data_IF_980855726737
#
_entry.id   IF_980855726737
#
_cell.length_a   1.000
_cell.length_b   1.000
_cell.length_c   1.000
_cell.angle_alpha   90.00
_cell.angle_beta   90.00
_cell.angle_gamma   90.00
#
_symmetry.space_group_name_H-M   'P 1'
#
loop_
_entity.id
_entity.type
_entity.pdbx_description
1 polymer ?
#
# COMPACT_ATOMS: atom_id res chain seq x y z
N UNK A 1 5.13 -14.72 -6.18
CA UNK A 1 4.25 -15.05 -5.36
C UNK A 1 3.24 -13.46 -5.14
N UNK A 2 4.22 -12.15 -5.34
CA UNK A 2 3.70 -11.11 -5.68
C UNK A 2 2.61 -10.93 -7.16
N UNK A 3 2.62 -11.80 -7.96
CA UNK A 3 1.93 -11.68 -8.71
C UNK A 3 0.43 -11.35 -8.84
N UNK A 4 -0.28 -12.76 -7.08
CA UNK A 4 -1.47 -12.59 -6.75
C UNK A 4 -1.66 -11.85 -6.09
N UNK A 5 -1.53 -10.76 -5.36
CA UNK A 5 -2.01 -9.66 -4.79
C UNK A 5 -2.11 -8.83 -6.13
N UNK A 6 -1.08 -8.44 -6.42
CA UNK A 6 -1.04 -7.35 -7.82
C UNK A 6 -2.17 -8.06 -9.08
N UNK A 7 -2.65 -9.47 -9.20
CA UNK A 7 -3.71 -9.85 -9.79
C UNK A 7 -5.22 -9.84 -9.46
N UNK A 8 -4.80 -9.91 -8.23
CA UNK A 8 -6.35 -9.52 -7.41
C UNK A 8 -7.02 -7.90 -6.86
N UNK A 9 -6.09 -7.47 -7.13
CA UNK A 9 -6.48 -5.65 -7.12
C UNK A 9 -6.58 -5.44 -8.65
N UNK A 10 -6.13 -5.90 -9.78
CA UNK A 10 -6.15 -5.79 -10.83
C UNK A 10 -7.61 -5.73 -11.46
N UNK A 11 -7.79 -7.08 -10.98
CA UNK A 11 -8.91 -7.54 -11.59
C UNK A 11 -10.38 -6.99 -10.50
N UNK A 12 -10.06 -5.99 -9.16
CA UNK A 12 -10.82 -5.61 -8.43
C UNK A 12 -10.63 -3.91 -9.04
N UNK A 13 -10.24 -3.82 -10.35
CA UNK A 13 -10.01 -2.46 -10.99
C UNK A 13 -9.30 -1.85 -10.24
N UNK A 14 -8.64 -2.13 -9.59
CA UNK A 14 -7.38 -0.62 -8.61
C UNK A 14 -6.09 -0.62 -9.96
N UNK A 15 -6.08 0.66 -10.42
CA UNK A 15 -4.89 0.98 -11.31
C UNK A 15 -4.22 1.57 -10.57
N UNK A 16 -3.46 1.94 -9.68
CA UNK A 16 -2.75 3.07 -8.46
C UNK A 16 -1.95 2.06 -7.79
N UNK A 17 -0.63 1.69 -7.67
CA UNK A 17 -0.25 0.56 -6.84
C UNK A 17 1.10 1.14 -6.68
N UNK A 18 1.20 1.07 -5.23
CA UNK A 18 2.87 1.34 -4.74
C UNK A 18 3.23 -0.07 -4.05
N UNK A 19 4.71 -0.72 -4.33
CA UNK A 19 4.64 -1.65 -3.89
C UNK A 19 5.71 -1.42 -3.00
N UNK A 20 5.74 -1.28 -1.57
CA UNK A 20 6.62 -0.97 -0.99
C UNK A 20 7.22 -2.07 -0.34
N UNK A 21 9.00 -2.04 -0.25
CA UNK A 21 9.64 -2.80 0.07
C UNK A 21 10.64 -2.70 0.81
N UNK A 22 10.95 -3.85 2.28
CA UNK A 22 11.55 -3.32 3.27
C UNK A 22 13.32 -3.55 3.14
N UNK A 23 13.48 -4.35 1.96
CA UNK A 23 14.62 -4.59 0.80
C UNK A 23 14.92 -4.27 -0.22
N UNK A 24 15.89 -3.20 -0.59
CA UNK A 24 16.27 -3.39 -2.17
C UNK A 24 16.52 -4.44 -3.09
N UNK A 25 15.04 -5.11 -3.08
CA UNK A 25 15.50 -6.08 -4.37
C UNK A 25 15.29 -5.67 -5.93
N UNK A 26 16.60 -5.78 -6.01
CA UNK A 26 16.63 -5.37 -7.62
C UNK A 26 15.74 -6.51 -8.49
N UNK A 27 15.50 -8.09 -8.34
CA UNK A 27 14.88 -8.82 -9.12
C UNK A 27 13.62 -8.73 -8.93
N UNK A 28 13.34 -8.14 -7.78
CA UNK A 28 11.91 -7.57 -7.76
C UNK A 28 11.39 -6.85 -8.46
N UNK A 29 12.24 -5.41 -8.55
CA UNK A 29 11.91 -3.89 -9.48
C UNK A 29 11.56 -5.10 -10.81
N UNK A 30 13.22 -5.69 -11.05
CA UNK A 30 13.12 -6.17 -12.89
C UNK A 30 11.37 -6.62 -12.96
N UNK A 31 11.16 -7.81 -12.45
CA UNK A 31 10.27 -8.51 -12.03
C UNK A 31 8.73 -8.05 -12.19
N UNK A 32 8.30 -7.16 -11.25
CA UNK A 32 7.60 -5.74 -11.43
C UNK A 32 7.50 -4.88 -12.49
N UNK A 33 8.42 -4.23 -12.88
CA UNK A 33 8.60 -3.13 -14.27
C UNK A 33 8.25 -4.35 -15.79
N UNK A 34 8.50 -5.73 -15.73
CA UNK A 34 8.09 -6.66 -16.56
C UNK A 34 7.05 -7.08 -16.92
N UNK A 35 6.43 -7.60 -15.62
CA UNK A 35 4.74 -8.23 -15.47
C UNK A 35 3.87 -7.17 -15.16
N UNK A 36 3.86 -6.34 -14.91
CA UNK A 36 3.07 -4.74 -14.93
C UNK A 36 3.29 -3.47 -15.84
N UNK A 37 3.59 -3.50 -17.15
CA UNK A 37 4.19 -2.56 -17.39
C UNK A 37 2.77 -1.10 -17.09
N UNK A 38 3.58 -0.10 -17.50
CA UNK A 38 2.48 1.02 -17.41
C UNK A 38 1.27 0.83 -18.35
N UNK A 39 1.51 0.57 -19.34
CA UNK A 39 0.60 0.17 -20.94
C UNK A 39 -0.27 -0.43 -20.26
N UNK A 40 -0.52 -1.78 -19.30
CA UNK A 40 -1.08 -2.35 -18.43
C UNK A 40 -2.44 -1.54 -18.33
N UNK A 41 -2.05 -0.54 -17.87
CA UNK A 41 -3.19 0.25 -17.30
C UNK A 41 -3.75 1.05 -17.97
N UNK A 42 -3.61 1.12 -19.31
CA UNK A 42 -3.74 2.37 -20.39
C UNK A 42 -2.95 3.27 -20.94
N UNK A 43 -3.58 4.13 -22.23
CA UNK A 43 -2.54 5.24 -22.70
C UNK A 43 -2.95 6.81 -22.29
N UNK A 44 -3.28 6.42 -21.08
CA UNK A 44 -3.57 7.55 -20.53
C UNK A 44 -2.65 7.92 -19.04
N UNK A 45 -1.89 7.09 -19.07
CA UNK A 45 -1.23 7.55 -17.58
C UNK A 45 -2.09 7.93 -16.46
N UNK A 46 -2.84 7.19 -16.47
CA UNK A 46 -3.88 6.87 -15.19
C UNK A 46 -3.83 6.23 -14.07
N UNK A 47 -3.14 4.84 -14.69
CA UNK A 47 -2.59 4.29 -13.35
C UNK A 47 -1.25 3.79 -13.58
N UNK A 48 -0.41 3.17 -12.56
CA UNK A 48 0.59 2.73 -12.17
C UNK A 48 1.20 1.59 -11.51
N UNK A 49 2.35 1.21 -11.28
CA UNK A 49 2.84 0.14 -10.53
C UNK A 49 4.08 0.86 -9.91
N UNK A 50 4.50 0.94 -8.92
CA UNK A 50 5.77 2.01 -8.90
C UNK A 50 6.26 1.03 -7.50
N UNK A 51 7.96 0.76 -7.28
CA UNK A 51 7.99 -0.25 -6.40
C UNK A 51 8.63 1.01 -5.65
N UNK A 52 8.42 1.55 -4.54
CA UNK A 52 9.02 2.04 -3.73
C UNK A 52 10.07 1.27 -2.38
N UNK A 53 11.66 1.16 -2.73
CA UNK A 53 12.36 0.87 -1.70
C UNK A 53 13.04 1.65 -0.45
N UNK A 54 12.19 1.40 1.12
CA UNK A 54 13.11 1.89 1.92
C UNK A 54 14.28 2.22 1.90
N UNK A 55 14.64 3.02 2.01
CA UNK A 55 16.27 3.54 1.58
C UNK A 55 16.73 3.54 2.52
N UNK A 56 17.93 2.87 3.14
CA UNK A 56 18.56 2.61 4.41
C UNK A 56 19.44 4.29 4.10
N UNK A 57 19.06 5.26 5.16
CA UNK A 57 19.32 6.46 5.11
C UNK A 57 20.77 6.71 5.97
N UNK A 58 21.57 6.39 5.80
CA UNK A 58 22.92 6.76 6.76
C UNK A 58 23.03 8.05 7.66
N UNK A 59 22.15 9.05 7.19
CA UNK A 59 21.71 10.29 8.09
C UNK A 59 20.96 10.57 9.18
N UNK A 60 20.43 9.33 9.57
CA UNK A 60 19.55 9.67 10.77
C UNK A 60 19.51 8.16 11.60
N UNK A 61 20.73 8.05 12.32
CA UNK A 61 20.91 7.13 13.48
C UNK A 61 20.30 5.77 12.86
N UNK A 62 20.97 4.54 12.24
CA UNK A 62 20.77 3.13 12.12
C UNK A 62 19.61 2.96 12.89
N UNK A 63 18.50 2.84 12.21
CA UNK A 63 17.08 1.78 12.28
C UNK A 63 16.77 1.25 11.13
N UNK A 64 16.76 0.25 10.96
CA UNK A 64 15.85 -0.49 10.04
C UNK A 64 14.43 -0.04 10.12
N UNK A 65 13.78 -0.01 8.95
CA UNK A 65 12.33 0.15 9.40
C UNK A 65 11.83 -1.13 10.58
N UNK A 66 10.84 -0.36 11.68
CA UNK A 66 10.74 -1.49 12.93
C UNK A 66 9.28 -2.41 12.42
N UNK A 67 8.74 -2.20 11.11
CA UNK A 67 8.10 -3.24 10.93
C UNK A 67 7.34 -2.12 9.31
N UNK A 68 6.24 -3.47 8.77
CA UNK A 68 5.42 -2.48 7.76
C UNK A 68 4.64 -1.30 7.69
N UNK A 69 4.22 -0.88 9.08
CA UNK A 69 4.20 0.70 9.23
C UNK A 69 4.93 1.71 9.15
N UNK A 70 6.17 1.29 10.42
CA UNK A 70 7.62 2.41 9.61
C UNK A 70 7.74 2.33 8.25
N UNK A 71 7.29 1.11 7.44
CA UNK A 71 8.02 1.63 5.64
C UNK A 71 6.84 2.69 5.47
N UNK A 72 5.52 2.49 5.86
CA UNK A 72 4.56 3.51 5.08
C UNK A 72 5.00 4.35 5.50
N UNK A 73 4.96 5.00 7.00
CA UNK A 73 5.34 6.03 7.58
C UNK A 73 6.30 7.07 7.23
N UNK A 74 7.20 6.29 6.67
CA UNK A 74 8.72 6.93 6.17
C UNK A 74 8.51 7.44 4.67
N UNK A 75 7.73 6.90 3.96
CA UNK A 75 7.30 7.10 2.36
C UNK A 75 6.63 7.96 2.41
N UNK A 76 5.39 7.91 3.48
CA UNK A 76 4.33 9.10 3.50
C UNK A 76 4.97 10.34 3.61
N UNK A 77 5.78 10.12 4.66
CA UNK A 77 6.91 11.50 5.14
C UNK A 77 7.69 12.21 4.46
N UNK A 78 8.49 10.91 3.51
CA UNK A 78 9.79 11.25 2.73
C UNK A 78 8.80 12.02 1.63
N UNK A 79 7.87 11.76 1.49
CA UNK A 79 6.84 12.48 0.03
C UNK A 79 7.01 11.82 -0.85
N UNK A 80 7.52 10.16 -1.04
CA UNK A 80 7.59 9.80 -1.79
C UNK A 80 5.95 8.78 -2.35
N UNK A 81 4.73 9.04 -1.55
CA UNK A 81 4.05 8.61 -2.50
C UNK A 81 3.14 10.01 -2.81
N UNK A 82 3.74 10.27 -4.11
CA UNK A 82 3.00 11.71 -4.49
C UNK A 82 1.87 11.43 -5.08
N UNK A 83 1.76 10.26 -5.84
CA UNK A 83 0.50 10.38 -6.95
C UNK A 83 -0.63 10.13 -6.69
N UNK A 84 -0.69 10.07 -4.63
CA UNK A 84 -2.20 9.41 -4.56
C UNK A 84 -2.00 10.86 -2.70
N UNK A 85 -3.40 10.75 -2.65
CA UNK A 85 -3.65 12.02 -1.98
C UNK A 85 -4.05 11.66 -0.39
N UNK A 86 -3.20 11.74 0.45
CA UNK A 86 -3.68 11.13 1.92
C UNK A 86 -4.03 12.23 2.60
N UNK A 87 -4.97 12.38 3.38
CA UNK A 87 -5.13 13.39 4.10
C UNK A 87 -4.75 12.46 5.17
N UNK A 88 -3.73 13.21 5.84
CA UNK A 88 -3.40 12.66 7.31
C UNK A 88 -3.36 14.28 8.07
N UNK A 89 -4.13 14.13 9.41
CA UNK A 89 -4.33 15.36 9.95
C UNK A 89 -2.89 14.43 11.14
N UNK A 90 -1.78 14.70 11.20
CA UNK A 90 -0.83 14.42 12.46
C UNK A 90 -1.21 14.79 13.89
N UNK A 91 -1.13 14.37 14.82
CA UNK A 91 -0.85 14.75 15.83
C UNK A 91 0.05 15.19 16.57
N UNK A 92 0.05 16.34 17.17
CA UNK A 92 1.47 17.29 17.72
C UNK A 92 2.88 16.58 17.66
N UNK A 93 2.58 15.56 18.16
CA UNK A 93 3.71 14.84 18.98
C UNK A 93 4.32 13.64 17.97
N UNK A 94 3.55 13.53 16.96
CA UNK A 94 3.87 12.74 15.69
C UNK A 94 5.19 13.48 14.68
N UNK A 95 4.62 15.12 15.09
CA UNK A 95 5.29 16.36 13.94
C UNK A 95 6.46 16.55 14.78
N UNK A 96 6.68 16.53 15.82
CA UNK A 96 8.31 16.61 16.60
C UNK A 96 9.72 15.69 16.43
N UNK A 97 9.04 14.46 15.42
CA UNK A 97 9.72 13.18 15.59
C UNK A 97 10.01 13.78 13.67
N UNK A 98 9.31 14.11 13.20
CA UNK A 98 9.19 14.29 11.43
C UNK A 98 9.56 15.84 10.91
N UNK A 99 10.45 16.23 10.56
CA UNK A 99 10.54 17.77 10.22
C UNK A 99 9.90 17.72 9.22
N UNK A 100 9.51 19.24 9.20
CA UNK A 100 9.04 20.35 8.18
C UNK A 100 8.57 19.40 6.53
N UNK A 101 7.41 18.76 6.69
CA UNK A 101 6.93 18.54 5.76
C UNK A 101 6.12 19.92 4.54
N UNK A 102 6.65 20.19 3.86
CA UNK A 102 5.87 20.60 2.89
C UNK A 102 4.50 20.34 2.33
N UNK A 103 3.54 20.73 2.36
CA UNK A 103 2.25 20.77 1.58
C UNK A 103 2.48 20.20 -0.71
N UNK A 104 2.37 18.70 -0.33
CA UNK A 104 2.29 18.10 -1.48
C UNK A 104 0.98 17.85 -2.17
N UNK A 105 0.26 18.85 -3.02
CA UNK A 105 -1.07 18.71 -3.67
C UNK A 105 -0.92 17.96 -5.10
N UNK A 106 -1.24 16.70 -5.11
CA UNK A 106 -1.72 15.39 -5.94
C UNK A 106 -3.34 14.73 -5.51
N UNK A 107 -3.93 14.73 -6.89
CA UNK A 107 -5.79 14.35 -7.01
C UNK A 107 -5.59 13.12 -6.69
N UNK A 108 -6.24 12.01 -6.67
CA UNK A 108 -6.88 10.52 -7.17
C UNK A 108 -8.19 10.07 -6.24
N UNK A 109 -9.08 9.15 -6.81
CA UNK A 109 -10.35 9.59 -6.90
C UNK A 109 -10.37 8.00 -5.29
N UNK A 110 -12.21 8.63 -4.64
CA UNK A 110 -12.47 8.16 -3.89
C UNK A 110 -11.79 7.79 -2.62
N UNK A 111 -10.77 8.20 -1.92
CA UNK A 111 -10.29 8.80 -0.75
C UNK A 111 -10.44 7.26 -0.30
N UNK A 112 -10.08 6.43 -0.39
CA UNK A 112 -9.77 4.49 0.15
C UNK A 112 -8.88 4.13 0.06
N UNK A 113 -7.75 3.58 0.71
CA UNK A 113 -6.43 2.88 0.63
C UNK A 113 -6.41 1.39 1.05
N UNK A 114 -6.40 0.99 0.06
CA UNK A 114 -6.12 -0.48 0.77
C UNK A 114 -4.49 -1.49 0.48
N UNK A 115 -4.75 -1.52 2.01
CA UNK A 115 -3.45 -2.20 2.82
C UNK A 115 -3.12 -3.62 2.62
N UNK A 116 -2.34 -3.94 1.64
CA UNK A 116 -2.21 -5.82 1.91
C UNK A 116 -0.51 -6.17 1.92
N UNK A 117 -0.56 -7.58 2.48
CA UNK A 117 0.43 -8.22 2.35
C UNK A 117 0.71 -9.15 1.23
N UNK A 118 1.86 -8.91 0.16
CA UNK A 118 2.23 -9.63 -0.49
C UNK A 118 2.87 -11.09 -0.72
N UNK A 119 2.81 -11.35 0.42
CA UNK A 119 3.38 -12.86 0.35
C UNK A 119 2.46 -14.06 0.45
N UNK A 120 1.40 -13.18 -0.10
CA UNK A 120 -0.04 -14.56 0.50
C UNK A 120 -0.35 -15.17 -0.68
N UNK A 121 -0.90 -16.06 -0.89
CA UNK A 121 -1.55 -16.77 -1.97
C UNK A 121 -3.08 -16.89 -1.84
N UNK A 122 -3.73 -16.30 -2.58
CA UNK A 122 -5.16 -15.66 -2.20
C UNK A 122 -5.49 -15.54 -3.60
N UNK A 123 -7.23 -15.61 -3.64
CA UNK A 123 -7.76 -15.09 -5.14
C UNK A 123 -8.79 -14.58 -3.89
N UNK A 124 -9.20 -13.22 -4.64
CA UNK A 124 -9.81 -12.25 -3.96
C UNK A 124 -10.44 -10.94 -4.30
N UNK A 125 -11.44 -10.89 -4.88
CA UNK A 125 -12.28 -9.47 -5.24
C UNK A 125 -12.90 -8.40 -4.09
N UNK A 126 -11.92 -7.44 -4.55
CA UNK A 126 -12.11 -6.34 -3.12
C UNK A 126 -13.35 -5.53 -3.59
N UNK A 127 -13.44 -5.30 -4.70
CA UNK A 127 -15.12 -4.41 -4.45
C UNK A 127 -16.38 -4.80 -3.46
N UNK A 128 -16.27 -6.51 -3.18
CA UNK A 128 -17.22 -6.68 -1.96
C UNK A 128 -16.51 -5.98 -0.56
N UNK A 129 -15.52 -6.50 -0.45
CA UNK A 129 -14.32 -5.78 0.41
C UNK A 129 -14.64 -3.88 0.76
N UNK A 130 -14.55 -3.37 -0.33
CA UNK A 130 -14.95 -2.06 -0.49
C UNK A 130 -16.25 -1.45 -0.36
N UNK A 131 -17.26 -2.22 -0.96
CA UNK A 131 -18.70 -1.77 -0.76
C UNK A 131 -18.67 -2.27 0.65
N UNK A 132 -18.80 -2.98 1.35
CA UNK A 132 -19.08 -2.99 2.72
C UNK A 132 -18.12 -2.03 3.72
N UNK A 133 -16.95 -1.72 3.28
CA UNK A 133 -16.56 -0.30 4.22
C UNK A 133 -17.12 0.63 4.02
N UNK A 134 -17.51 1.20 2.59
CA UNK A 134 -18.12 2.56 2.25
C UNK A 134 -19.75 1.81 3.16
N UNK A 135 -20.35 1.19 3.22
CA UNK A 135 -21.58 0.54 3.69
C UNK A 135 -21.84 0.88 5.20
N UNK A 136 -20.65 0.59 5.64
CA UNK A 136 -20.21 0.74 7.28
C UNK A 136 -20.23 1.84 7.70
N UNK A 137 -19.47 2.66 6.45
CA UNK A 137 -18.54 4.17 7.35
C UNK A 137 -17.42 4.24 8.71
N UNK A 138 -17.08 2.53 8.20
CA UNK A 138 -16.17 2.54 9.31
C UNK A 138 -14.60 3.15 8.49
N UNK A 139 -13.87 3.68 9.67
CA UNK A 139 -12.27 4.62 9.49
C UNK A 139 -11.60 3.41 8.83
N UNK A 140 -11.67 1.98 9.88
CA UNK A 140 -11.04 0.75 8.76
C UNK A 140 -11.45 -0.35 8.92
N UNK A 141 -11.52 -1.27 7.85
CA UNK A 141 -12.12 -2.39 7.44
C UNK A 141 -10.87 -3.79 8.04
N UNK A 142 -10.81 -4.50 8.15
CA UNK A 142 -9.80 -5.79 8.43
C UNK A 142 -10.22 -6.98 7.88
N UNK A 143 -9.67 -7.39 6.63
CA UNK A 143 -10.17 -8.65 6.48
C UNK A 143 -9.68 -9.97 7.28
N UNK A 144 -10.66 -10.85 7.30
CA UNK A 144 -10.62 -11.75 8.51
C UNK A 144 -11.25 -12.87 8.07
N UNK A 145 -9.69 -13.75 7.68
CA UNK A 145 -10.66 -15.73 7.69
C UNK A 145 -10.86 -16.32 8.82
N UNK A 146 -11.53 -16.31 9.01
CA UNK A 146 -12.08 -17.32 10.31
C UNK A 146 -12.44 -19.24 9.81
N UNK A 147 -11.51 -19.71 10.10
CA UNK A 147 -11.41 -21.07 9.72
C UNK A 147 -12.95 -21.60 10.30
N UNK A 148 -13.62 -22.55 9.61
CA UNK A 148 -14.85 -23.07 9.28
C UNK A 148 -14.92 -23.73 10.35
N UNK A 149 -13.72 -24.34 11.14
CA UNK A 149 -13.87 -25.92 11.84
C UNK A 149 -13.18 -25.63 13.02
N UNK A 150 -13.71 -24.18 13.89
CA UNK A 150 -13.68 -24.42 15.53
C UNK A 150 -15.27 -24.66 15.65
N UNK A 151 -15.24 -25.88 15.77
CA UNK A 151 -16.97 -26.54 15.76
C UNK A 151 -16.45 -28.40 16.35
N UNK A 152 -16.12 -28.15 17.72
CA UNK A 152 -16.23 -29.46 18.43
C UNK A 152 -15.55 -28.94 19.32
N UNK A 153 -16.26 -27.90 20.69
CA UNK A 153 -16.11 -28.46 22.06
C UNK A 153 -17.24 -29.11 22.54
N UNK A 154 -16.97 -30.20 22.33
CA UNK A 154 -17.83 -31.48 23.59
C UNK A 154 -17.35 -31.31 24.64
#
# INVERSE_FOLDING_TARGET
VIDFPMTNLINSGARQMYVLTQYNSHSLVSHVSRAFPAEMFGNNYEGFVEVLPTSQSREHGETWSVGSADCVLRHLTAGSLTKQRFDVEWEDECLAELGSLQECSAYAADGVTIVLAAEQLYEMDFNQFLEQHLASGADVTIGMHTDADAGSAT
#
